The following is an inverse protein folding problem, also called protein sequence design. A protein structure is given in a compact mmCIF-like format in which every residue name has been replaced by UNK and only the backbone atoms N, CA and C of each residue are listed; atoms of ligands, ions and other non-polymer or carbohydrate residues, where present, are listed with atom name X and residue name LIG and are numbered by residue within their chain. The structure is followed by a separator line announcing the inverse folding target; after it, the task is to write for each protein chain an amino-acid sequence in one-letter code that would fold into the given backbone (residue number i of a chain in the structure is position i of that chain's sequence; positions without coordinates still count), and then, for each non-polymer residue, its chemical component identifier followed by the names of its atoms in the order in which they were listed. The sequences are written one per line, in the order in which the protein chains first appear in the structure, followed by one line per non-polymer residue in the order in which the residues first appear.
data_IF_305957660437
#
_entry.id   IF_305957660437
#
_cell.length_a   1.000
_cell.length_b   1.000
_cell.length_c   1.000
_cell.angle_alpha   90.00
_cell.angle_beta   90.00
_cell.angle_gamma   90.00
#
_symmetry.space_group_name_H-M   'P 1'
#
loop_
_entity.id
_entity.type
_entity.pdbx_description
1 polymer ?
#
# COMPACT_ATOMS: atom_id res chain seq x y z
N UNK A 1 -2.27 6.66 23.25
CA UNK A 1 -1.43 6.54 24.12
C UNK A 1 -0.13 6.25 24.60
N UNK A 2 0.56 6.96 23.29
CA UNK A 2 1.70 7.59 23.20
C UNK A 2 1.90 8.96 23.99
N UNK A 3 1.00 9.79 23.62
CA UNK A 3 1.06 11.07 24.28
C UNK A 3 0.45 10.90 25.81
N UNK A 4 -0.44 10.19 25.83
CA UNK A 4 -0.84 10.02 27.33
C UNK A 4 0.44 9.48 28.27
N UNK A 5 1.45 8.29 27.74
CA UNK A 5 2.47 8.03 28.33
C UNK A 5 3.53 9.08 28.96
N UNK A 6 3.63 9.50 27.45
CA UNK A 6 4.37 10.84 27.68
C UNK A 6 4.21 11.40 28.71
N UNK A 7 2.68 12.48 28.68
CA UNK A 7 2.14 13.22 29.70
C UNK A 7 2.10 12.45 31.18
N UNK A 8 2.52 11.16 31.46
CA UNK A 8 2.44 10.74 33.02
C UNK A 8 4.39 10.85 32.98
N UNK A 9 5.05 10.58 32.19
CA UNK A 9 6.10 10.74 32.51
C UNK A 9 6.80 12.12 32.67
N UNK A 10 6.11 13.09 32.26
CA UNK A 10 6.38 14.59 32.62
C UNK A 10 5.54 14.95 33.86
N UNK A 11 4.64 14.14 34.45
CA UNK A 11 3.96 14.59 36.11
C UNK A 11 4.94 13.77 36.76
N UNK A 12 5.43 12.82 36.52
CA UNK A 12 6.39 11.38 37.71
C UNK A 12 7.53 12.85 37.51
N UNK A 13 7.75 13.17 36.87
CA UNK A 13 8.97 13.72 36.84
C UNK A 13 9.04 15.15 37.70
N UNK A 14 8.29 15.81 37.60
CA UNK A 14 7.54 16.89 38.56
C UNK A 14 7.31 16.78 39.59
N UNK A 15 6.37 15.71 40.17
CA UNK A 15 5.73 15.38 41.15
C UNK A 15 7.80 14.27 42.35
N UNK A 16 8.84 14.23 41.23
CA UNK A 16 9.78 13.78 41.96
C UNK A 16 10.58 14.46 42.44
N UNK A 17 10.72 15.53 41.58
CA UNK A 17 11.39 16.70 41.83
C UNK A 17 10.81 17.65 43.30
N UNK A 18 9.72 17.44 43.64
CA UNK A 18 9.01 18.80 44.80
C UNK A 18 8.65 17.33 46.00
N UNK A 19 9.22 15.87 46.21
CA UNK A 19 8.97 15.55 46.92
C UNK A 19 10.42 15.36 47.89
N UNK A 20 10.33 14.96 48.69
CA UNK A 20 11.83 14.91 49.80
C UNK A 20 11.85 13.58 50.79
N UNK A 21 10.67 13.12 50.88
CA UNK A 21 10.88 11.55 51.34
C UNK A 21 11.38 10.83 50.57
N UNK A 22 12.56 10.28 51.25
CA UNK A 22 13.32 9.05 50.56
C UNK A 22 12.03 8.28 50.17
N UNK A 23 11.75 7.34 51.05
CA UNK A 23 10.65 6.20 50.78
C UNK A 23 10.16 6.41 49.81
N UNK A 24 9.65 7.91 49.49
CA UNK A 24 8.51 8.19 48.75
C UNK A 24 8.97 8.37 47.13
N UNK A 25 10.29 9.42 47.19
CA UNK A 25 11.13 9.32 45.92
C UNK A 25 11.22 8.11 45.09
N UNK A 26 11.83 6.83 45.97
CA UNK A 26 11.81 5.61 45.61
C UNK A 26 11.15 5.33 44.66
N UNK A 27 10.01 5.25 45.28
CA UNK A 27 8.50 4.81 44.62
C UNK A 27 8.40 5.53 42.78
N UNK A 28 8.55 6.91 43.28
CA UNK A 28 8.35 7.78 42.46
C UNK A 28 9.62 7.66 41.19
N UNK A 29 10.63 6.98 41.64
CA UNK A 29 12.14 6.81 40.40
C UNK A 29 11.16 5.79 39.68
N UNK A 30 10.84 4.58 40.49
CA UNK A 30 10.69 3.33 39.77
C UNK A 30 9.93 3.44 39.08
N UNK A 31 8.25 3.93 39.24
CA UNK A 31 7.44 4.24 38.22
C UNK A 31 7.55 4.90 37.00
N UNK A 32 8.61 6.31 37.47
CA UNK A 32 8.71 7.09 36.06
C UNK A 32 10.02 6.71 35.64
N UNK A 33 10.82 5.31 35.60
CA UNK A 33 11.26 3.99 34.93
C UNK A 33 10.64 3.53 34.08
N UNK A 34 9.28 3.03 34.48
CA UNK A 34 8.47 2.26 34.18
C UNK A 34 7.75 2.94 32.91
N UNK A 35 7.25 4.34 33.19
CA UNK A 35 6.86 4.84 32.31
C UNK A 35 7.33 5.33 30.93
N UNK A 36 9.34 5.53 31.37
CA UNK A 36 10.18 6.00 30.38
C UNK A 36 10.16 4.76 29.54
N UNK A 37 10.27 3.23 29.89
CA UNK A 37 10.53 2.30 29.33
C UNK A 37 9.23 1.87 28.54
N UNK A 38 8.10 2.04 29.15
CA UNK A 38 6.50 2.20 28.59
C UNK A 38 6.84 3.58 27.09
N UNK A 39 7.23 4.13 27.06
CA UNK A 39 7.32 5.12 25.93
C UNK A 39 8.38 4.37 25.14
N UNK A 40 9.36 4.23 25.38
CA UNK A 40 9.78 3.87 24.53
C UNK A 40 9.94 2.95 23.57
N UNK A 41 9.31 2.02 24.48
CA UNK A 41 8.26 0.95 23.76
C UNK A 41 7.44 1.09 22.83
N UNK A 42 6.50 2.32 22.92
CA UNK A 42 5.49 2.36 21.92
C UNK A 42 6.24 3.57 21.10
N UNK A 43 7.09 3.81 20.85
CA UNK A 43 7.81 4.78 20.68
C UNK A 43 8.43 3.89 19.29
N UNK A 44 9.05 2.52 19.92
CA UNK A 44 9.77 1.91 18.47
C UNK A 44 8.54 0.77 17.66
N UNK A 45 7.52 0.33 18.50
CA UNK A 45 6.58 -0.17 18.24
C UNK A 45 5.71 0.59 17.15
N UNK A 46 5.14 2.00 16.89
CA UNK A 46 4.80 2.88 16.10
C UNK A 46 6.07 3.18 15.00
N UNK A 47 7.23 3.28 14.84
CA UNK A 47 8.25 3.57 14.06
C UNK A 47 8.41 1.81 13.37
N UNK A 48 8.36 0.68 13.63
CA UNK A 48 8.00 -0.29 13.39
C UNK A 48 6.79 -0.59 12.27
N UNK A 49 5.78 -0.14 12.86
CA UNK A 49 4.64 -0.29 12.40
C UNK A 49 4.39 1.06 11.61
N UNK A 50 4.98 2.13 11.15
CA UNK A 50 5.01 3.34 10.06
C UNK A 50 5.62 2.60 9.00
N UNK A 51 6.64 1.88 9.22
CA UNK A 51 7.88 1.40 8.17
C UNK A 51 7.25 0.19 7.50
N UNK A 52 6.63 -0.75 8.26
CA UNK A 52 6.02 -2.16 7.53
C UNK A 52 4.80 -1.27 7.08
N UNK A 53 4.18 -0.44 7.24
CA UNK A 53 2.99 0.11 6.67
C UNK A 53 2.83 0.48 5.66
N UNK A 54 4.37 1.01 5.41
CA UNK A 54 5.25 2.11 4.31
C UNK A 54 5.15 0.76 3.14
N UNK A 55 5.89 -0.10 3.36
CA UNK A 55 6.60 -1.25 2.69
C UNK A 55 5.36 -2.27 2.10
N UNK A 56 4.20 -2.56 2.86
CA UNK A 56 2.87 -3.04 2.52
C UNK A 56 1.80 -2.08 1.38
N UNK A 57 2.03 -1.20 1.58
CA UNK A 57 1.36 0.01 0.82
C UNK A 57 2.06 -0.06 -0.68
N UNK A 58 3.07 0.10 -0.45
CA UNK A 58 4.35 -0.06 -1.74
C UNK A 58 4.25 -1.43 -2.71
N UNK A 59 3.93 -2.50 -2.08
CA UNK A 59 3.87 -3.53 -2.48
C UNK A 59 2.54 -4.31 -3.27
N UNK A 60 1.22 -3.38 -2.38
CA UNK A 60 0.26 -3.78 -2.74
C UNK A 60 0.22 -2.75 -3.90
N UNK A 61 0.75 -1.65 -4.27
CA UNK A 61 -0.06 -0.85 -5.76
C UNK A 61 1.42 -1.48 -6.66
N UNK A 62 2.15 -2.72 -6.57
CA UNK A 62 2.82 -2.60 -7.31
C UNK A 62 2.50 -3.79 -8.12
N UNK A 63 0.81 -4.34 -7.65
CA UNK A 63 0.34 -5.52 -7.75
C UNK A 63 -0.50 -5.03 -9.21
N UNK A 64 -0.83 -5.85 -9.95
CA UNK A 64 -1.68 -5.67 -11.29
C UNK A 64 -3.34 -5.23 -10.32
N UNK A 65 -3.70 -5.46 -9.33
CA UNK A 65 -5.02 -5.10 -8.43
C UNK A 65 -5.14 -3.76 -8.31
N UNK A 66 -3.89 -3.05 -8.20
CA UNK A 66 -3.86 -1.54 -8.30
C UNK A 66 -4.68 -0.77 -8.95
N UNK A 67 -4.58 -1.52 -10.32
CA UNK A 67 -5.38 -0.45 -11.35
C UNK A 67 -7.28 -0.86 -10.90
N UNK A 68 -7.59 -1.88 -10.48
CA UNK A 68 -8.70 -2.07 -10.17
C UNK A 68 -9.27 -1.03 -9.05
N UNK A 69 -8.60 -1.07 -7.85
CA UNK A 69 -8.36 0.00 -6.33
C UNK A 69 -8.28 1.30 -6.75
N UNK A 70 -7.80 1.63 -8.02
CA UNK A 70 -7.82 2.79 -8.62
C UNK A 70 -9.27 3.37 -9.25
N UNK A 71 -9.40 2.80 -10.20
CA UNK A 71 -10.91 2.95 -10.61
C UNK A 71 -12.18 2.79 -9.78
N UNK A 72 -12.19 1.75 -8.70
CA UNK A 72 -13.29 1.45 -7.81
C UNK A 72 -13.00 2.88 -6.91
N UNK A 73 -11.96 3.64 -6.84
CA UNK A 73 -11.92 4.38 -6.04
C UNK A 73 -11.80 3.69 -4.16
N UNK A 74 -11.16 2.49 -4.22
CA UNK A 74 -11.15 1.60 -3.09
C UNK A 74 -10.03 2.37 -1.91
N UNK A 75 -9.11 3.15 -2.65
CA UNK A 75 -7.80 3.15 -1.92
C UNK A 75 -7.91 3.55 -0.25
N UNK A 76 -9.39 4.05 0.57
CA UNK A 76 -9.17 4.00 2.20
C UNK A 76 -9.47 2.23 2.59
N UNK A 77 -9.89 1.45 1.95
CA UNK A 77 -10.07 0.17 2.25
C UNK A 77 -8.63 -0.51 2.25
N UNK A 78 -7.76 -0.46 1.05
CA UNK A 78 -6.47 -0.58 0.97
C UNK A 78 -5.53 -0.28 1.90
N UNK A 79 -5.48 1.01 2.70
CA UNK A 79 -5.45 2.07 3.51
C UNK A 79 -5.81 0.99 5.11
N UNK A 80 -6.99 0.52 4.88
CA UNK A 80 -7.54 0.15 6.13
C UNK A 80 -7.05 -1.42 6.18
N UNK A 81 -6.90 -2.09 5.14
CA UNK A 81 -6.34 -3.81 5.12
C UNK A 81 -5.00 -3.67 5.27
N UNK A 82 -3.94 -2.35 4.78
CA UNK A 82 -2.51 -2.06 5.67
C UNK A 82 -2.77 -2.16 6.97
N UNK A 83 -3.41 -1.35 7.51
CA UNK A 83 -3.31 -1.05 8.69
C UNK A 83 -3.38 -2.17 9.82
N UNK A 84 -4.95 -2.73 9.58
CA UNK A 84 -5.30 -4.21 10.11
C UNK A 84 -4.10 -5.48 9.73
N UNK A 85 -3.59 -5.59 8.82
CA UNK A 85 -2.70 -6.30 8.81
C UNK A 85 -1.48 -6.16 9.00
N UNK A 86 -0.85 -5.01 9.38
CA UNK A 86 0.20 -4.79 10.37
C UNK A 86 0.52 -5.21 11.55
N UNK A 87 -0.86 -4.37 12.12
CA UNK A 87 -1.44 -4.55 13.74
C UNK A 87 -1.13 -6.46 13.97
N UNK A 88 -1.81 -7.13 12.82
CA UNK A 88 -1.61 -8.56 12.89
C UNK A 88 -0.99 -8.99 13.06
N UNK A 89 0.69 -8.41 12.32
CA UNK A 89 1.65 -8.93 12.42
C UNK A 89 2.37 -8.87 13.51
N UNK A 90 1.54 -7.32 14.67
CA UNK A 90 2.24 -7.08 15.63
C UNK A 90 1.67 -7.91 16.71
N UNK A 91 0.77 -9.71 16.57
CA UNK A 91 0.28 -10.04 17.40
C UNK A 91 -1.47 -9.58 17.75
N UNK A 92 -1.88 -8.74 16.91
CA UNK A 92 -3.11 -9.10 17.38
C UNK A 92 -4.27 -9.84 16.56
N UNK A 93 -5.06 -10.53 17.30
CA UNK A 93 -5.66 -11.65 16.53
C UNK A 93 -6.63 -11.13 16.37
N UNK A 94 -7.09 -10.13 16.82
CA UNK A 94 -8.28 -9.50 16.11
C UNK A 94 -8.35 -8.56 14.89
N UNK A 95 -7.02 -8.11 14.63
CA UNK A 95 -6.84 -7.26 13.51
C UNK A 95 -6.24 -8.77 12.43
N UNK A 96 -5.84 -9.92 12.74
CA UNK A 96 -5.39 -10.64 11.88
C UNK A 96 -7.02 -10.80 11.52
N UNK A 97 -8.44 -11.51 12.25
CA UNK A 97 -9.63 -11.59 11.73
C UNK A 97 -10.28 -10.20 10.18
N UNK A 98 -9.65 -8.80 10.48
CA UNK A 98 -10.25 -8.19 10.22
C UNK A 98 -9.43 -7.79 8.54
N UNK A 99 -8.13 -8.14 8.78
CA UNK A 99 -7.26 -8.34 7.42
C UNK A 99 -7.52 -9.44 6.82
N UNK A 100 -7.93 -10.40 7.26
CA UNK A 100 -8.33 -11.53 6.52
C UNK A 100 -9.31 -11.48 5.77
N UNK A 101 -10.17 -10.91 6.30
CA UNK A 101 -11.84 -10.55 5.00
C UNK A 101 -11.44 -9.35 4.31
N UNK A 102 -10.79 -8.23 4.59
CA UNK A 102 -10.38 -7.59 3.53
C UNK A 102 -9.69 -8.16 2.70
N UNK A 103 -8.27 -8.81 2.79
CA UNK A 103 -8.15 -9.64 2.06
C UNK A 103 -8.72 -10.62 0.88
N UNK A 104 -9.47 -10.91 1.02
CA UNK A 104 -11.15 -11.61 0.55
C UNK A 104 -11.52 -9.96 -0.45
N UNK A 105 -12.07 -8.90 0.12
CA UNK A 105 -12.21 -8.02 -0.88
C UNK A 105 -11.47 -7.61 -1.48
N UNK A 106 -10.84 -6.95 -1.29
CA UNK A 106 -9.24 -6.48 -2.28
C UNK A 106 -8.88 -7.70 -3.63
N UNK A 107 -9.51 -9.23 -3.14
CA UNK A 107 -9.04 -9.59 -4.33
C UNK A 107 -7.12 -10.41 -3.97
N UNK A 108 -7.18 -10.32 -3.08
CA UNK A 108 -5.47 -10.72 -2.80
C UNK A 108 -5.21 -11.84 -2.72
N UNK A 109 -6.04 -12.66 -2.45
CA UNK A 109 -6.38 -14.50 -2.52
C UNK A 109 -6.71 -14.54 -3.89
N UNK A 110 -6.17 -15.67 -4.26
CA UNK A 110 -6.45 -16.33 -5.19
C UNK A 110 -7.87 -16.60 -5.50
N UNK A 111 -8.12 -17.26 -4.90
CA UNK A 111 -10.07 -17.54 -4.92
C UNK A 111 -10.88 -16.08 -4.41
N UNK A 112 -10.44 -14.89 -4.00
CA UNK A 112 -10.88 -13.47 -4.49
C UNK A 112 -10.58 -13.05 -5.36
N UNK A 113 -9.80 -13.44 -6.11
CA UNK A 113 -9.15 -12.76 -7.09
C UNK A 113 -10.52 -13.14 -8.17
N UNK A 114 -10.41 -14.84 -8.35
CA UNK A 114 -11.16 -15.00 -9.22
C UNK A 114 -13.02 -14.80 -9.22
N UNK A 115 -13.69 -14.61 -7.92
CA UNK A 115 -14.59 -14.21 -7.89
C UNK A 115 -14.97 -12.85 -8.08
N UNK A 116 -13.66 -11.66 -8.31
CA UNK A 116 -13.86 -10.40 -8.60
C UNK A 116 -13.99 -10.44 -10.62
N UNK A 117 -13.92 -11.86 -11.05
CA UNK A 117 -13.98 -11.63 -12.73
C UNK A 117 -12.88 -10.48 -13.49
N UNK A 118 -11.49 -10.71 -12.40
CA UNK A 118 -10.39 -9.84 -13.21
C UNK A 118 -10.08 -10.40 -13.71
N UNK A 119 -9.71 -10.13 -15.36
CA UNK A 119 -8.83 -10.64 -16.21
C UNK A 119 -7.48 -9.52 -15.87
N UNK A 120 -6.40 -10.47 -15.91
CA UNK A 120 -4.81 -9.85 -15.97
C UNK A 120 -4.60 -10.09 -17.36
N UNK A 121 -3.80 -9.50 -18.32
CA UNK A 121 -3.27 -9.01 -19.32
C UNK A 121 -2.23 -8.73 -19.27
N UNK A 122 -0.99 -9.84 -20.27
CA UNK A 122 0.51 -9.30 -20.15
C UNK A 122 0.54 -8.06 -21.21
N UNK A 123 1.43 -7.28 -20.92
CA UNK A 123 1.71 -5.93 -21.13
C UNK A 123 2.24 -6.12 -22.95
N UNK A 124 3.00 -6.99 -23.32
CA UNK A 124 3.19 -7.81 -24.43
C UNK A 124 2.12 -8.15 -24.86
N UNK A 125 1.53 -8.80 -24.63
CA UNK A 125 -0.15 -8.93 -25.52
C UNK A 125 -1.07 -8.52 -25.74
N UNK A 126 -1.13 -6.94 -25.16
CA UNK A 126 -1.78 -5.81 -25.65
C UNK A 126 -0.68 -5.00 -26.34
N UNK A 127 0.30 -4.86 -26.15
CA UNK A 127 1.12 -4.28 -27.58
C UNK A 127 1.00 -5.10 -28.87
N UNK A 128 1.21 -6.66 -28.83
CA UNK A 128 1.00 -6.90 -30.08
C UNK A 128 -0.17 -7.02 -30.85
N UNK A 129 -1.44 -7.50 -30.03
CA UNK A 129 -2.44 -6.75 -30.24
C UNK A 129 -2.58 -5.63 -31.08
N UNK A 130 -2.07 -4.12 -30.47
CA UNK A 130 -2.08 -3.03 -30.91
C UNK A 130 -1.42 -3.01 -31.94
N UNK A 131 -0.20 -2.72 -31.95
CA UNK A 131 0.61 -3.17 -33.67
C UNK A 131 -0.38 -3.86 -34.36
N UNK A 132 -0.97 -5.13 -34.92
CA UNK A 132 -1.20 -6.06 -35.47
C UNK A 132 -2.69 -4.83 -36.05
N UNK A 133 -3.65 -4.55 -34.96
CA UNK A 133 -4.76 -3.07 -35.04
C UNK A 133 -4.14 -2.18 -35.83
N UNK A 134 -2.99 -1.90 -35.76
CA UNK A 134 -2.22 -0.52 -36.83
C UNK A 134 -2.18 -1.59 -38.18
N UNK A 135 -0.95 -2.46 -38.15
CA UNK A 135 -0.68 -2.65 -39.41
C UNK A 135 -1.95 -3.79 -40.29
N UNK A 136 -3.02 -3.96 -39.73
CA UNK A 136 -4.03 -4.10 -40.69
C UNK A 136 -4.92 -2.75 -40.84
N UNK A 137 -4.83 -1.41 -40.08
CA UNK A 137 -5.71 -0.16 -40.40
C UNK A 137 -4.53 0.58 -41.92
N UNK A 138 -3.57 0.12 -41.78
CA UNK A 138 -2.54 0.87 -42.69
C UNK A 138 -3.08 0.28 -44.17
N UNK A 139 -3.42 1.79 -44.70
CA UNK A 139 -4.43 1.13 -46.28
C UNK A 139 -2.94 0.63 -47.03
N UNK A 140 -2.90 -0.50 -47.50
CA UNK A 140 -1.68 -1.01 -48.57
C UNK A 140 -1.80 0.07 -49.61
N UNK A 141 -1.04 0.73 -49.70
CA UNK A 141 -0.73 1.59 -50.95
C UNK A 141 -0.86 0.88 -52.02
N UNK A 142 -2.01 0.67 -53.22
CA UNK A 142 -2.34 -0.14 -54.17
C UNK A 142 -0.76 0.30 -55.05
N UNK A 143 0.01 -0.82 -55.45
CA UNK A 143 0.82 -0.05 -56.47
C UNK A 143 -0.49 0.19 -57.55
N UNK A 144 0.51 1.41 -58.19
CA UNK A 144 -0.34 1.96 -59.84
C UNK A 144 -0.55 0.71 -60.58
N UNK A 145 -1.49 0.56 -61.66
CA UNK A 145 -1.71 -0.70 -62.37
C UNK A 145 -0.51 -0.68 -63.68
N UNK A 146 0.04 -1.76 -63.68
CA UNK A 146 1.19 -1.53 -64.92
C UNK A 146 1.02 -1.25 -66.15
N UNK A 147 -0.08 -0.91 -66.37
CA UNK A 147 -0.86 -0.21 -68.07
C UNK A 147 -1.54 0.96 -67.87
N UNK A 148 -1.23 2.07 -66.79
CA UNK A 148 -1.83 3.22 -67.14
C UNK A 148 -0.53 4.05 -67.80
N UNK A 149 -1.84 4.62 -68.58
CA UNK A 149 -1.09 5.34 -70.49
C UNK A 149 -1.06 6.52 -69.92
N UNK A 150 -0.88 7.05 -68.44
CA UNK A 150 -0.10 8.66 -68.23
C UNK A 150 0.79 8.41 -67.50
N UNK A 151 1.62 7.13 -66.86
CA UNK A 151 2.87 6.75 -66.34
C UNK A 151 3.89 6.94 -67.57
N UNK A 152 3.62 7.01 -68.86
CA UNK A 152 4.30 7.73 -69.37
C UNK A 152 4.73 9.25 -70.20
N UNK A 153 4.01 10.17 -69.45
CA UNK A 153 4.60 11.35 -69.69
C UNK A 153 4.87 11.84 -68.58
N UNK A 154 6.56 11.80 -68.93
CA UNK A 154 7.51 12.33 -68.17
C UNK A 154 7.67 14.39 -68.98
N UNK A 155 7.65 14.78 -68.02
CA UNK A 155 7.49 16.32 -68.41
C UNK A 155 9.18 16.45 -69.23
N UNK A 156 8.96 17.42 -70.03
CA UNK A 156 9.95 18.03 -70.97
C UNK A 156 9.57 19.66 -70.67
#
# INVERSE_FOLDING_TARGET
MLEVARDRVASLQVELEGEDDGRAKGRLRRDLNKNELLVAQLQLQIEQATDAEKALWADLWSTPQAVIWEESHTHREVAQYVRWKVRAEQGDLKAAAEARQLSDRLGLNPLALMRLRAEVEHVDEVENRGKRRRETSVPQRKNPPKDDPRSSLYAV
#
